data_IF_724301673919
#
_entry.id   IF_724301673919
#
_cell.length_a   1.000
_cell.length_b   1.000
_cell.length_c   1.000
_cell.angle_alpha   90.00
_cell.angle_beta   90.00
_cell.angle_gamma   90.00
#
_symmetry.space_group_name_H-M   'P 1'
#
loop_
_entity.id
_entity.type
_entity.pdbx_description
1 polymer ?
#
# COMPACT_ATOMS: atom_id res chain seq x y z
N UNK A 1 -2.55 -1.44 34.49
CA UNK A 1 -2.20 -0.74 36.19
C UNK A 1 -1.01 -0.19 36.17
N UNK A 2 -0.33 0.41 34.87
CA UNK A 2 0.86 1.25 35.08
C UNK A 2 0.74 2.25 34.19
N UNK A 3 -0.75 2.37 33.07
CA UNK A 3 -0.85 2.96 32.09
C UNK A 3 -0.79 4.62 32.30
N UNK A 4 0.13 5.08 31.64
CA UNK A 4 0.40 6.75 31.95
C UNK A 4 0.95 6.99 32.90
N UNK A 5 1.60 6.26 33.65
CA UNK A 5 2.97 6.35 34.39
C UNK A 5 3.68 7.23 34.14
N UNK A 6 3.92 8.30 33.32
CA UNK A 6 5.11 9.18 32.26
C UNK A 6 6.40 9.69 33.42
N UNK A 7 6.26 9.26 34.63
CA UNK A 7 7.79 9.03 35.28
C UNK A 7 8.17 7.53 35.51
N UNK A 8 7.86 6.51 35.05
CA UNK A 8 8.25 5.35 35.37
C UNK A 8 9.25 5.11 34.50
N UNK A 9 10.56 4.68 34.78
CA UNK A 9 11.59 4.63 34.07
C UNK A 9 12.41 2.83 34.32
N UNK A 10 11.90 2.41 35.06
CA UNK A 10 11.98 0.56 34.60
C UNK A 10 10.75 -0.16 35.18
N UNK A 11 10.53 -0.95 34.44
CA UNK A 11 9.47 -1.91 34.64
C UNK A 11 9.67 -2.95 36.05
N UNK A 12 8.81 -3.64 36.62
CA UNK A 12 8.99 -4.89 37.62
C UNK A 12 9.24 -6.26 36.63
N UNK A 13 10.07 -6.83 37.01
CA UNK A 13 9.52 -8.53 37.05
C UNK A 13 8.11 -8.88 36.53
N UNK A 14 7.79 -9.25 35.45
CA UNK A 14 6.80 -10.00 35.15
C UNK A 14 6.86 -11.28 35.80
N UNK A 15 5.60 -11.50 36.49
CA UNK A 15 6.49 -12.98 37.39
C UNK A 15 5.11 -14.26 36.36
N UNK A 16 4.36 -13.68 35.94
CA UNK A 16 3.64 -14.89 35.47
C UNK A 16 4.39 -15.43 34.60
N UNK A 17 4.14 -16.97 34.49
CA UNK A 17 4.60 -18.35 33.92
C UNK A 17 4.04 -18.92 32.95
N UNK A 18 2.18 -18.76 33.24
CA UNK A 18 1.24 -18.96 32.38
C UNK A 18 0.34 -17.85 32.35
N UNK A 19 0.42 -17.25 30.91
CA UNK A 19 -0.31 -15.99 30.14
C UNK A 19 -1.84 -16.16 29.93
N UNK A 20 -2.54 -15.31 30.66
CA UNK A 20 -4.07 -15.55 30.52
C UNK A 20 -4.43 -14.51 29.48
N UNK A 21 -5.50 -14.89 28.57
CA UNK A 21 -6.25 -13.74 27.44
C UNK A 21 -5.98 -11.95 28.03
N UNK A 22 -5.39 -11.42 26.98
CA UNK A 22 -5.29 -10.09 27.71
C UNK A 22 -4.23 -9.51 28.59
N UNK A 23 -3.61 -10.15 29.69
CA UNK A 23 -2.79 -10.33 30.83
C UNK A 23 -2.79 -9.09 31.00
N UNK A 24 -2.00 -8.60 30.03
CA UNK A 24 -0.65 -7.46 29.92
C UNK A 24 -0.96 -6.57 28.92
N UNK A 25 -2.39 -6.81 28.34
CA UNK A 25 -3.11 -5.36 27.02
C UNK A 25 -2.85 -4.21 27.63
N UNK A 26 -2.27 -3.14 27.39
CA UNK A 26 -1.59 -2.28 27.18
C UNK A 26 -1.32 -1.74 29.15
N UNK A 27 -0.73 -2.70 29.14
CA UNK A 27 -0.03 -2.51 30.73
C UNK A 27 0.83 -0.76 31.09
N UNK A 28 2.02 -0.63 29.89
CA UNK A 28 2.83 0.60 29.92
C UNK A 28 2.45 1.35 29.20
N UNK A 29 1.05 1.45 28.92
CA UNK A 29 0.65 2.53 27.13
C UNK A 29 1.01 3.93 27.80
N UNK A 30 1.52 4.74 26.90
CA UNK A 30 1.85 6.38 27.59
C UNK A 30 2.97 6.49 28.84
N UNK A 31 3.93 5.17 29.55
CA UNK A 31 5.14 5.11 30.26
C UNK A 31 5.93 6.24 29.31
N UNK A 32 5.90 7.13 29.08
CA UNK A 32 6.83 7.99 28.22
C UNK A 32 8.57 7.84 28.97
N UNK A 33 8.75 8.04 30.50
CA UNK A 33 9.82 7.89 30.53
C UNK A 33 10.35 6.40 30.13
N UNK A 34 10.04 5.69 29.82
CA UNK A 34 10.37 4.03 30.15
C UNK A 34 11.51 4.04 28.78
N UNK A 35 12.89 3.36 28.87
CA UNK A 35 13.66 3.54 28.20
C UNK A 35 14.29 2.36 28.13
N UNK A 36 14.19 1.27 28.27
CA UNK A 36 14.66 0.14 28.26
C UNK A 36 13.46 -0.72 28.98
N UNK A 37 13.27 -2.20 28.42
CA UNK A 37 12.45 -3.18 29.20
C UNK A 37 13.18 -4.66 29.59
N UNK A 38 12.65 -5.48 30.62
CA UNK A 38 13.74 -6.33 30.81
C UNK A 38 13.05 -7.78 29.68
N UNK A 39 13.63 -8.63 29.65
CA UNK A 39 13.01 -10.07 28.79
C UNK A 39 11.36 -10.24 29.04
N UNK A 40 10.79 -10.50 28.19
CA UNK A 40 8.87 -10.57 28.66
C UNK A 40 9.02 -12.09 29.07
N UNK A 41 8.29 -12.69 30.12
CA UNK A 41 8.36 -13.77 30.78
C UNK A 41 7.15 -14.38 29.12
N UNK A 42 7.49 -15.94 28.95
CA UNK A 42 6.73 -16.72 28.12
C UNK A 42 7.59 -17.96 27.00
N UNK A 43 6.56 -19.00 27.60
CA UNK A 43 6.78 -20.44 26.63
C UNK A 43 5.64 -20.04 25.80
N UNK A 44 4.31 -19.71 26.35
CA UNK A 44 3.10 -19.89 25.16
C UNK A 44 2.47 -18.42 25.30
N UNK A 45 1.97 -17.64 24.51
CA UNK A 45 1.33 -17.16 24.44
C UNK A 45 0.00 -17.02 24.24
N UNK A 46 -0.75 -16.38 25.02
CA UNK A 46 -2.64 -16.49 24.68
C UNK A 46 -3.31 -14.72 24.22
N UNK A 47 -3.89 -14.94 23.53
CA UNK A 47 -4.57 -13.95 22.65
C UNK A 47 -4.42 -12.91 23.86
N UNK A 48 -3.99 -11.93 22.60
CA UNK A 48 -4.06 -10.19 22.77
C UNK A 48 -3.07 -10.08 24.33
N UNK A 49 -2.23 -10.96 24.76
CA UNK A 49 -1.45 -11.06 25.98
C UNK A 49 -0.59 -9.95 26.08
N UNK A 50 -0.45 -9.10 25.02
CA UNK A 50 0.73 -8.05 25.04
C UNK A 50 0.33 -7.20 24.29
N UNK A 51 -0.72 -7.06 23.66
CA UNK A 51 -1.25 -6.23 23.07
C UNK A 51 -1.50 -4.85 23.34
N UNK A 52 -0.52 -3.73 22.57
CA UNK A 52 -0.24 -2.52 23.16
C UNK A 52 0.77 -2.26 24.31
N UNK A 53 1.38 -3.48 24.90
CA UNK A 53 1.93 -3.06 25.73
C UNK A 53 2.76 -1.83 26.34
N UNK A 54 3.02 -1.83 25.21
CA UNK A 54 4.64 -0.37 25.39
C UNK A 54 3.67 0.61 24.55
N UNK A 55 2.68 0.42 23.90
CA UNK A 55 1.80 1.66 22.65
C UNK A 55 2.59 3.19 23.56
N UNK A 56 2.94 3.88 22.74
CA UNK A 56 3.40 5.48 22.88
C UNK A 56 4.03 5.82 24.14
N UNK A 57 5.14 4.68 24.57
CA UNK A 57 5.96 4.33 25.21
C UNK A 57 7.51 5.32 24.00
N UNK A 58 7.17 6.90 24.58
CA UNK A 58 7.82 7.84 23.53
C UNK A 58 9.50 7.39 23.81
N UNK A 59 10.26 7.53 25.07
CA UNK A 59 11.35 7.27 25.48
C UNK A 59 12.00 5.81 24.94
N UNK A 60 11.20 4.94 24.65
CA UNK A 60 11.74 3.26 24.76
C UNK A 60 12.94 3.55 23.35
N UNK A 61 14.10 3.00 23.68
CA UNK A 61 14.98 3.51 22.68
C UNK A 61 14.95 1.55 21.93
N UNK A 62 15.44 0.96 23.07
CA UNK A 62 15.85 -0.71 22.84
C UNK A 62 14.28 -1.95 23.31
N UNK A 63 13.70 -2.08 21.95
CA UNK A 63 12.97 -3.45 22.50
C UNK A 63 12.92 -4.58 23.64
N UNK A 64 12.51 -5.56 23.79
CA UNK A 64 12.72 -6.76 24.62
C UNK A 64 12.78 -7.20 23.89
N UNK A 65 13.81 -9.22 24.17
CA UNK A 65 13.34 -10.10 23.41
C UNK A 65 12.20 -10.71 22.98
N UNK A 66 11.86 -11.15 21.88
CA UNK A 66 10.54 -11.87 21.72
C UNK A 66 10.64 -13.12 21.56
N UNK A 67 10.96 -14.54 22.06
CA UNK A 67 11.41 -15.02 21.60
C UNK A 67 10.55 -16.29 20.76
N UNK A 68 9.36 -16.19 20.68
CA UNK A 68 8.27 -17.07 20.75
C UNK A 68 7.98 -17.02 18.78
N UNK A 69 8.09 -18.58 18.89
CA UNK A 69 7.67 -18.62 17.50
C UNK A 69 6.44 -19.18 17.26
N UNK A 70 5.76 -19.78 17.99
CA UNK A 70 4.29 -19.62 18.02
C UNK A 70 3.05 -18.46 18.35
N UNK A 71 2.27 -17.83 17.82
CA UNK A 71 2.13 -16.96 18.10
C UNK A 71 0.34 -17.10 18.58
N UNK A 72 -0.73 -16.13 18.65
CA UNK A 72 -1.43 -16.01 19.13
C UNK A 72 -2.65 -14.80 18.85
N UNK A 73 -3.78 -15.16 18.55
CA UNK A 73 -4.31 -13.39 17.91
C UNK A 73 -4.28 -12.68 18.62
N UNK A 74 -3.64 -11.82 18.25
CA UNK A 74 -3.64 -10.17 18.56
C UNK A 74 -2.41 -9.94 19.57
N UNK A 75 -1.88 -10.92 19.79
CA UNK A 75 -0.86 -11.06 20.70
C UNK A 75 0.07 -10.08 20.83
N UNK A 76 0.95 -9.37 19.84
CA UNK A 76 1.90 -8.29 19.47
C UNK A 76 0.92 -6.76 19.12
N UNK A 77 -0.30 -7.00 18.60
CA UNK A 77 -0.88 -6.46 18.06
C UNK A 77 -0.39 -4.48 18.87
N UNK A 78 0.02 -3.57 18.23
CA UNK A 78 -0.05 -2.54 18.71
C UNK A 78 1.11 -2.44 20.04
N UNK A 79 1.93 -3.22 19.64
CA UNK A 79 3.03 -3.62 21.12
C UNK A 79 3.69 -1.81 21.09
N UNK A 80 4.52 -1.75 20.32
CA UNK A 80 5.14 -0.41 19.94
C UNK A 80 4.81 0.79 19.11
N UNK A 81 3.63 0.56 19.09
CA UNK A 81 2.65 1.67 18.26
C UNK A 81 2.99 3.02 19.13
N UNK A 82 3.41 3.89 18.01
CA UNK A 82 4.49 5.52 18.62
C UNK A 82 5.07 5.62 19.66
N UNK A 83 6.44 4.31 19.35
CA UNK A 83 7.75 4.65 20.93
C UNK A 83 8.54 5.34 19.66
N UNK A 84 8.27 6.63 19.43
CA UNK A 84 9.19 7.32 18.16
C UNK A 84 10.81 7.24 19.08
N UNK A 85 11.42 7.00 19.85
CA UNK A 85 12.79 6.81 20.17
C UNK A 85 12.79 5.52 19.81
N UNK A 86 12.27 4.42 19.29
CA UNK A 86 13.04 3.25 19.48
C UNK A 86 13.65 3.23 17.98
N UNK A 87 14.86 2.57 17.86
CA UNK A 87 15.98 2.44 16.76
C UNK A 87 15.98 1.55 16.06
N UNK A 88 15.34 0.12 16.78
CA UNK A 88 15.79 -0.68 15.96
C UNK A 88 14.51 -1.95 16.70
N UNK A 89 14.23 -2.76 15.80
CA UNK A 89 12.76 -3.94 16.10
C UNK A 89 13.49 -4.88 17.11
N UNK A 90 12.82 -6.22 17.46
CA UNK A 90 13.15 -7.39 17.73
C UNK A 90 12.99 -8.02 16.85
N UNK A 91 13.65 -9.38 17.07
CA UNK A 91 13.71 -10.41 16.03
C UNK A 91 12.43 -11.01 16.12
N UNK A 92 11.63 -11.62 15.02
CA UNK A 92 10.52 -11.78 14.63
C UNK A 92 10.45 -13.30 13.81
N UNK A 93 10.49 -14.05 14.61
CA UNK A 93 11.13 -15.57 13.64
C UNK A 93 9.97 -16.66 13.67
N UNK A 94 8.38 -15.97 13.74
CA UNK A 94 7.30 -16.90 13.22
C UNK A 94 7.31 -17.45 11.95
N UNK A 95 7.06 -18.11 11.69
CA UNK A 95 7.57 -18.61 10.15
C UNK A 95 5.64 -19.21 9.77
N UNK A 96 4.72 -19.12 11.09
CA UNK A 96 3.23 -19.25 10.84
C UNK A 96 2.45 -18.50 11.65
N UNK A 97 1.48 -17.19 11.19
CA UNK A 97 0.99 -16.11 11.85
C UNK A 97 -0.20 -16.91 12.37
N UNK A 98 -0.63 -15.89 13.09
CA UNK A 98 -2.15 -15.36 13.72
C UNK A 98 -2.81 -14.07 13.39
N UNK A 99 -4.08 -13.93 13.29
CA UNK A 99 -4.60 -12.88 12.68
C UNK A 99 -4.73 -11.52 14.07
N UNK A 100 -4.24 -10.78 13.13
CA UNK A 100 -4.01 -9.57 14.02
C UNK A 100 -2.68 -9.43 15.01
N UNK A 101 -1.71 -10.53 14.79
CA UNK A 101 -0.45 -11.04 15.71
C UNK A 101 0.73 -9.85 15.54
N UNK A 102 0.79 -8.80 14.64
CA UNK A 102 1.24 -7.96 14.73
C UNK A 102 1.03 -6.61 13.82
N UNK A 103 -0.18 -6.51 13.93
CA UNK A 103 -0.67 -5.69 13.78
C UNK A 103 -0.55 -4.27 13.84
N UNK A 104 -0.10 -3.36 13.09
CA UNK A 104 0.55 -1.97 13.91
C UNK A 104 1.33 -1.87 15.13
N UNK A 105 2.24 -2.92 14.93
CA UNK A 105 2.90 -3.00 15.93
C UNK A 105 4.14 -2.09 15.85
N UNK A 106 4.85 -1.58 15.33
CA UNK A 106 5.63 -0.08 14.76
C UNK A 106 5.20 0.99 14.55
N UNK A 107 4.00 1.03 14.15
CA UNK A 107 3.38 2.05 13.52
C UNK A 107 3.93 3.78 14.36
N UNK A 108 3.98 4.11 13.42
CA UNK A 108 4.68 5.71 13.79
C UNK A 108 5.56 5.45 14.63
N UNK A 109 6.66 4.56 14.87
CA UNK A 109 8.13 4.54 15.55
C UNK A 109 9.18 5.43 14.04
N UNK A 110 8.97 6.27 14.43
CA UNK A 110 9.77 7.38 13.40
C UNK A 110 11.26 7.38 13.60
N UNK A 111 11.74 7.52 14.98
CA UNK A 111 13.39 6.41 14.89
C UNK A 111 14.03 5.24 14.05
N UNK A 112 12.96 4.42 13.43
CA UNK A 112 13.37 3.18 13.79
C UNK A 112 13.88 3.10 12.06
N UNK A 113 14.88 2.61 11.99
CA UNK A 113 16.01 2.35 10.21
C UNK A 113 15.85 1.31 10.08
N UNK A 114 15.25 0.19 10.15
CA UNK A 114 15.23 -0.95 9.68
C UNK A 114 14.30 -2.29 9.95
N UNK A 115 13.15 -2.62 9.62
CA UNK A 115 12.64 -3.83 9.57
C UNK A 115 13.32 -5.40 9.92
N UNK A 116 12.90 -5.89 10.99
CA UNK A 116 13.37 -7.17 11.40
C UNK A 116 13.00 -8.21 10.16
N UNK A 117 13.95 -9.34 10.31
CA UNK A 117 13.22 -10.10 8.90
C UNK A 117 11.42 -10.69 9.36
N UNK A 118 11.69 -10.87 8.17
CA UNK A 118 9.58 -11.30 8.19
C UNK A 118 9.69 -12.99 7.36
N UNK A 119 10.03 -13.92 8.12
CA UNK A 119 10.30 -15.31 7.32
C UNK A 119 8.60 -15.94 7.04
N UNK A 120 7.72 -15.61 7.64
CA UNK A 120 6.72 -16.16 7.46
C UNK A 120 6.11 -16.31 6.25
N UNK A 121 6.00 -17.26 5.25
CA UNK A 121 5.44 -17.93 4.06
C UNK A 121 3.77 -18.30 4.59
N UNK A 122 3.29 -18.45 5.67
CA UNK A 122 1.81 -18.54 6.21
C UNK A 122 1.26 -17.62 6.64
N UNK A 123 0.63 -16.81 6.27
CA UNK A 123 -0.12 -15.68 6.44
C UNK A 123 -0.82 -15.76 7.13
N UNK A 124 -1.71 -14.82 8.21
CA UNK A 124 -3.36 -14.21 8.96
C UNK A 124 -3.73 -13.19 8.28
N UNK A 125 -5.07 -12.96 8.26
CA UNK A 125 -5.66 -12.13 8.39
C UNK A 125 -5.35 -10.65 9.39
N UNK A 126 -5.00 -9.36 8.92
CA UNK A 126 -4.27 -7.86 9.38
C UNK A 126 -2.93 -8.89 10.41
N UNK A 127 -2.51 -9.68 9.61
CA UNK A 127 -0.72 -10.11 10.30
C UNK A 127 -0.03 -9.19 10.03
N UNK A 128 0.35 -8.23 9.31
CA UNK A 128 1.35 -7.01 9.01
C UNK A 128 0.82 -6.19 8.73
N UNK A 129 -0.68 -5.92 8.83
CA UNK A 129 -1.36 -4.83 8.43
C UNK A 129 -1.06 -3.29 9.33
N UNK A 130 -0.68 -1.94 8.48
CA UNK A 130 -0.17 -0.93 9.12
C UNK A 130 0.90 -1.04 9.84
N UNK A 131 2.18 -2.25 10.02
CA UNK A 131 2.98 -2.67 10.70
C UNK A 131 4.01 -1.66 10.92
N UNK A 132 4.38 -1.07 9.59
CA UNK A 132 5.71 -0.03 9.77
C UNK A 132 4.78 1.51 9.08
N UNK A 133 3.64 1.66 9.44
CA UNK A 133 2.91 2.79 9.03
C UNK A 133 3.40 4.20 9.81
N UNK A 134 4.00 5.04 9.47
CA UNK A 134 4.27 6.08 9.64
C UNK A 134 6.01 5.99 10.50
N UNK A 135 6.80 4.86 9.47
CA UNK A 135 8.15 4.92 10.10
C UNK A 135 8.58 5.67 9.17
N UNK A 136 9.31 7.15 9.58
CA UNK A 136 9.55 8.18 8.72
C UNK A 136 10.90 7.94 8.09
N UNK A 137 11.67 7.44 9.25
CA UNK A 137 12.95 7.02 8.99
C UNK A 137 13.45 5.49 8.69
N UNK A 138 12.32 4.81 8.20
CA UNK A 138 12.99 3.21 7.60
C UNK A 138 13.27 3.49 6.56
N UNK A 139 14.31 3.16 6.34
CA UNK A 139 15.12 3.32 4.61
C UNK A 139 15.77 1.34 4.93
N UNK A 140 15.52 0.20 5.29
CA UNK A 140 16.30 -1.39 5.23
C UNK A 140 14.69 -1.89 5.53
N UNK A 141 14.26 -2.97 4.56
CA UNK A 141 13.01 -3.67 4.71
C UNK A 141 13.68 -4.99 4.21
N UNK A 142 13.14 -5.96 4.92
CA UNK A 142 13.11 -7.34 4.75
C UNK A 142 12.17 -7.86 3.42
N UNK A 143 13.01 -8.81 2.95
CA UNK A 143 11.97 -9.74 1.86
C UNK A 143 10.71 -10.12 2.51
N UNK A 144 9.53 -9.95 1.79
CA UNK A 144 8.20 -10.72 2.46
C UNK A 144 7.43 -12.06 1.61
N UNK A 145 8.10 -13.31 1.66
CA UNK A 145 8.21 -14.99 1.12
C UNK A 145 7.44 -14.92 0.70
N UNK A 146 6.02 -15.13 1.45
CA UNK A 146 4.91 -15.26 1.23
C UNK A 146 4.44 -15.45 -0.34
N UNK A 147 3.96 -16.62 -0.87
CA UNK A 147 3.42 -16.24 -2.38
C UNK A 147 1.63 -16.81 -3.01
N UNK A 148 0.98 -17.01 -1.50
CA UNK A 148 -0.22 -16.83 -1.22
C UNK A 148 -0.97 -15.96 0.01
N UNK A 149 -1.62 -14.81 -0.63
CA UNK A 149 -1.89 -13.72 0.25
C UNK A 149 -3.13 -14.18 1.02
N UNK A 150 -3.60 -13.64 1.81
CA UNK A 150 -4.77 -13.38 3.00
C UNK A 150 -5.12 -11.95 2.52
N UNK A 151 -6.57 -11.79 3.36
CA UNK A 151 -7.35 -11.05 3.33
C UNK A 151 -6.48 -9.42 4.60
N UNK A 152 -6.38 -8.89 3.96
CA UNK A 152 -5.92 -7.45 4.39
C UNK A 152 -4.40 -7.91 4.91
N UNK A 153 -3.56 -8.67 4.88
CA UNK A 153 -2.12 -8.95 5.55
C UNK A 153 -1.19 -7.86 5.31
N UNK A 154 -0.97 -7.52 4.01
CA UNK A 154 0.15 -6.38 4.04
C UNK A 154 -0.35 -4.52 4.00
N UNK A 155 -2.04 -4.39 3.89
CA UNK A 155 -2.26 -3.10 3.82
C UNK A 155 -2.11 -1.76 4.53
N UNK A 156 -1.80 -1.41 3.88
CA UNK A 156 -1.01 -0.02 4.83
C UNK A 156 0.44 -0.56 5.81
N UNK A 157 1.31 -1.50 5.24
CA UNK A 157 2.44 -1.88 6.05
C UNK A 157 3.20 -0.89 6.04
N UNK A 158 3.78 -0.15 4.77
CA UNK A 158 4.95 0.87 4.51
C UNK A 158 4.27 2.35 4.68
N UNK A 159 3.09 2.06 4.59
CA UNK A 159 2.00 3.79 4.19
C UNK A 159 3.06 4.68 5.37
N UNK A 160 3.10 6.02 4.32
CA UNK A 160 4.28 7.00 5.02
C UNK A 160 5.35 6.97 5.62
N UNK A 161 5.79 5.60 5.09
CA UNK A 161 7.45 5.51 5.27
C UNK A 161 8.47 6.63 4.44
N UNK A 162 8.59 7.74 4.28
CA UNK A 162 9.01 8.36 3.53
C UNK A 162 10.46 8.81 4.01
N UNK A 163 11.37 8.03 3.93
CA UNK A 163 12.98 7.94 3.72
C UNK A 163 13.19 6.15 2.77
N UNK A 164 11.90 5.40 2.78
CA UNK A 164 11.96 4.53 2.45
C UNK A 164 12.87 4.64 0.57
N UNK A 165 13.38 4.32 0.17
CA UNK A 165 13.88 4.35 -1.20
C UNK A 165 13.81 3.17 -2.47
N UNK A 166 13.68 1.81 -1.89
CA UNK A 166 13.37 0.35 -2.29
C UNK A 166 12.07 -0.28 -1.75
N UNK A 167 11.85 -0.93 -2.43
CA UNK A 167 10.55 -1.66 -1.99
C UNK A 167 11.16 -3.15 -1.61
N UNK A 168 10.55 -4.39 -0.74
CA UNK A 168 10.92 -5.20 -0.64
C UNK A 168 10.21 -6.52 -2.08
N UNK A 169 11.33 -7.13 -2.14
CA UNK A 169 10.78 -8.01 -3.62
C UNK A 169 8.85 -8.72 -3.36
N UNK A 170 8.00 -8.73 -3.94
CA UNK A 170 6.51 -9.30 -3.83
C UNK A 170 6.24 -10.36 -4.54
N UNK A 171 6.72 -11.91 -4.07
CA UNK A 171 6.88 -12.94 -5.06
C UNK A 171 4.89 -13.32 -5.13
N UNK A 172 4.19 -12.92 -4.43
CA UNK A 172 3.00 -13.40 -4.41
C UNK A 172 2.45 -13.28 -5.69
N UNK A 173 1.30 -14.20 -6.34
CA UNK A 173 1.05 -14.65 -7.19
C UNK A 173 -0.34 -15.32 -7.28
N UNK A 174 -0.86 -15.36 -5.62
CA UNK A 174 -2.29 -15.71 -5.37
C UNK A 174 -2.48 -14.32 -4.25
N UNK A 175 -3.21 -13.35 -4.83
CA UNK A 175 -3.79 -12.49 -4.08
C UNK A 175 -5.34 -12.32 -3.38
N UNK A 176 -5.51 -11.68 -2.32
CA UNK A 176 -6.55 -11.82 -1.51
C UNK A 176 -7.24 -10.60 -1.75
N UNK A 177 -8.19 -10.11 -1.02
CA UNK A 177 -9.36 -9.03 -0.75
C UNK A 177 -8.20 -7.86 0.22
N UNK A 178 -7.86 -6.51 -0.32
CA UNK A 178 -7.38 -5.37 -0.06
C UNK A 178 -5.55 -6.21 0.84
N UNK A 179 -5.56 -6.93 0.08
CA UNK A 179 -3.90 -7.73 0.67
C UNK A 179 -2.48 -6.44 0.77
N UNK A 180 -2.47 -5.81 -0.42
CA UNK A 180 -1.69 -4.42 -0.74
C UNK A 180 -2.36 -3.12 -0.63
N UNK A 181 -3.69 -3.23 -0.23
CA UNK A 181 -4.06 -1.73 0.06
C UNK A 181 -3.22 -0.92 0.30
N UNK A 182 -3.07 0.29 -0.21
CA UNK A 182 -1.93 1.81 0.47
C UNK A 182 -0.55 0.80 0.88
N UNK A 183 -0.01 -0.38 0.34
CA UNK A 183 1.37 -0.70 0.67
C UNK A 183 2.22 0.44 0.97
N UNK A 184 2.60 1.09 0.18
CA UNK A 184 3.47 2.25 0.06
C UNK A 184 2.93 3.61 0.31
N UNK A 185 1.74 3.81 0.49
CA UNK A 185 0.99 5.16 0.00
C UNK A 185 2.10 6.13 0.79
N UNK A 186 1.89 7.25 0.36
CA UNK A 186 3.56 8.15 0.76
C UNK A 186 4.50 7.95 0.93
N UNK A 187 4.84 7.03 0.05
CA UNK A 187 6.56 6.55 0.59
C UNK A 187 7.03 7.65 -0.66
N UNK A 188 7.36 8.80 -0.11
CA UNK A 188 8.24 10.16 -0.92
C UNK A 188 9.32 9.61 -1.27
N UNK A 189 10.48 9.35 -1.02
CA UNK A 189 11.42 8.52 -1.61
C UNK A 189 11.78 7.37 -2.52
N UNK A 190 10.54 6.77 -3.20
CA UNK A 190 10.55 5.40 -3.18
C UNK A 190 10.51 5.73 -4.83
N UNK A 191 11.78 5.30 -5.74
CA UNK A 191 11.88 5.66 -6.94
C UNK A 191 11.81 4.81 -7.82
N UNK A 192 11.58 3.45 -7.66
CA UNK A 192 11.01 2.22 -7.97
C UNK A 192 10.31 1.32 -7.19
N UNK A 193 9.31 0.65 -8.33
CA UNK A 193 8.05 -0.07 -7.72
C UNK A 193 8.81 -1.31 -7.58
N UNK A 194 8.40 -2.31 -7.00
CA UNK A 194 8.86 -3.87 -6.79
C UNK A 194 7.45 -4.44 -8.13
N UNK A 195 8.44 -5.73 -8.57
CA UNK A 195 7.58 -6.66 -9.97
C UNK A 195 6.15 -7.17 -8.99
N UNK A 196 5.03 -6.99 -9.91
CA UNK A 196 3.92 -7.23 -9.80
C UNK A 196 3.19 -8.49 -9.83
N UNK A 197 3.82 -9.78 -9.57
CA UNK A 197 3.38 -10.87 -11.06
C UNK A 197 2.26 -11.41 -10.84
N UNK A 198 1.23 -11.20 -10.18
CA UNK A 198 -0.11 -12.08 -10.30
C UNK A 198 -0.93 -11.12 -11.41
N UNK A 199 -1.66 -12.50 -12.40
CA UNK A 199 -2.25 -12.34 -13.44
C UNK A 199 -3.89 -12.32 -13.19
N UNK A 200 -4.32 -12.69 -11.84
CA UNK A 200 -5.85 -12.92 -11.30
C UNK A 200 -5.97 -11.68 -10.40
N UNK A 201 -6.75 -10.90 -10.08
CA UNK A 201 -6.91 -9.97 -9.12
C UNK A 201 -7.87 -10.12 -8.23
N UNK A 202 -7.67 -10.16 -6.92
CA UNK A 202 -9.27 -9.61 -6.17
C UNK A 202 -9.17 -8.42 -6.14
N UNK A 203 -10.61 -7.67 -5.45
CA UNK A 203 -11.05 -6.53 -5.52
C UNK A 203 -9.88 -5.53 -4.23
N UNK A 204 -10.22 -4.29 -4.36
CA UNK A 204 -9.20 -3.61 -3.60
C UNK A 204 -7.52 -4.17 -3.54
N UNK A 205 -7.29 -4.87 -4.32
CA UNK A 205 -5.90 -5.81 -3.66
C UNK A 205 -4.32 -5.07 -3.85
N UNK A 206 -4.76 -3.67 -4.81
CA UNK A 206 -3.76 -2.76 -5.23
C UNK A 206 -4.72 -1.39 -5.58
N UNK A 207 -5.16 -0.94 -4.21
CA UNK A 207 -5.84 0.26 -4.19
C UNK A 207 -4.86 1.24 -4.14
N UNK A 208 -4.48 2.03 -3.90
CA UNK A 208 -3.94 3.59 -3.63
C UNK A 208 -2.56 2.50 -3.32
N UNK A 209 -1.96 1.84 -3.80
CA UNK A 209 -0.61 1.11 -3.42
C UNK A 209 0.78 1.91 -3.25
N UNK A 210 0.71 3.04 -3.80
CA UNK A 210 1.37 3.71 -4.70
C UNK A 210 1.13 5.32 -4.43
N UNK A 211 -0.15 5.63 -4.13
CA UNK A 211 -0.61 6.77 -4.03
C UNK A 211 0.53 7.50 -3.30
N UNK A 212 0.59 8.94 -3.84
CA UNK A 212 1.75 9.85 -2.94
C UNK A 212 3.16 9.75 -3.28
N UNK A 213 3.85 8.58 -3.68
CA UNK A 213 4.92 8.18 -4.24
C UNK A 213 5.83 9.22 -5.41
N UNK A 214 5.94 10.23 -4.25
CA UNK A 214 6.59 11.64 -5.33
C UNK A 214 7.73 11.52 -6.42
N UNK A 215 8.64 10.38 -5.28
CA UNK A 215 10.09 10.44 -6.45
C UNK A 215 9.78 8.99 -7.46
N UNK A 216 8.79 8.28 -7.38
CA UNK A 216 8.76 7.04 -8.46
C UNK A 216 8.52 7.63 -9.95
N UNK A 217 9.33 7.13 -10.49
CA UNK A 217 9.54 7.90 -12.25
C UNK A 217 9.83 6.68 -12.85
N UNK A 218 9.40 5.15 -13.02
CA UNK A 218 8.51 4.09 -13.53
C UNK A 218 7.78 3.31 -12.47
N UNK A 219 6.52 2.81 -13.03
CA UNK A 219 5.57 1.61 -13.20
C UNK A 219 5.83 0.38 -13.33
N UNK A 220 5.56 -0.31 -12.29
CA UNK A 220 6.26 -1.54 -12.52
C UNK A 220 4.75 -2.16 -14.07
N UNK A 221 5.24 -3.88 -14.02
CA UNK A 221 4.37 -4.65 -15.10
C UNK A 221 3.67 -4.87 -14.44
N UNK A 222 2.14 -4.42 -14.90
CA UNK A 222 0.84 -5.07 -14.64
C UNK A 222 0.71 -6.06 -15.62
N UNK A 223 0.43 -7.19 -15.10
CA UNK A 223 0.39 -8.28 -16.28
C UNK A 223 -0.89 -8.80 -16.42
N UNK A 224 -1.85 -8.87 -15.44
CA UNK A 224 -3.55 -9.06 -15.24
C UNK A 224 -4.60 -8.51 -16.15
N UNK A 225 -4.52 -9.93 -16.45
CA UNK A 225 -5.99 -10.07 -17.88
C UNK A 225 -7.36 -9.98 -17.41
N UNK A 226 -7.70 -10.80 -15.87
CA UNK A 226 -8.27 -10.81 -14.94
C UNK A 226 -8.47 -9.82 -13.93
N UNK A 227 -9.38 -8.69 -13.83
CA UNK A 227 -9.56 -7.95 -13.06
C UNK A 227 -10.75 -7.60 -12.00
N UNK A 228 -10.64 -7.07 -11.17
CA UNK A 228 -11.63 -7.31 -9.91
C UNK A 228 -11.69 -5.83 -9.57
N UNK A 229 -13.09 -5.78 -9.32
CA UNK A 229 -13.69 -4.48 -8.77
C UNK A 229 -12.54 -3.47 -7.91
N UNK A 230 -11.85 -2.11 -7.80
CA UNK A 230 -11.41 -1.48 -7.71
C UNK A 230 -9.90 -2.00 -7.31
N UNK A 231 -9.67 -3.04 -8.17
CA UNK A 231 -8.39 -3.54 -8.24
C UNK A 231 -6.77 -2.59 -8.03
N UNK A 232 -6.99 -1.94 -9.20
CA UNK A 232 -6.02 -0.47 -9.56
C UNK A 232 -6.81 0.72 -9.06
N UNK A 233 -7.40 1.35 -8.09
CA UNK A 233 -8.22 2.18 -8.13
C UNK A 233 -6.83 3.49 -7.03
N UNK A 234 -6.67 4.32 -7.70
CA UNK A 234 -5.73 5.59 -6.62
C UNK A 234 -4.49 5.01 -7.10
N UNK A 235 -3.97 3.78 -7.60
CA UNK A 235 -2.72 3.19 -7.70
C UNK A 235 -1.68 4.17 -7.76
N UNK A 236 -1.57 4.94 -8.61
CA UNK A 236 -0.57 6.12 -8.61
C UNK A 236 -0.83 7.31 -8.99
N UNK A 237 -1.70 7.43 -8.04
CA UNK A 237 -2.21 8.93 -7.55
C UNK A 237 -1.36 9.83 -7.01
N UNK A 238 -1.22 10.74 -7.71
CA UNK A 238 0.05 12.11 -7.35
C UNK A 238 1.45 11.46 -7.16
N UNK A 239 1.88 10.12 -7.93
CA UNK A 239 3.16 9.96 -8.69
C UNK A 239 3.59 11.09 -9.75
N UNK A 240 3.92 12.25 -8.50
CA UNK A 240 4.38 13.31 -9.76
C UNK A 240 5.53 13.53 -10.51
N UNK A 241 6.34 11.95 -10.43
CA UNK A 241 7.42 12.27 -10.85
C UNK A 241 7.25 11.07 -12.22
N UNK A 242 6.04 10.21 -12.48
CA UNK A 242 5.76 9.40 -13.20
C UNK A 242 5.62 9.89 -14.76
N UNK A 243 6.73 9.49 -15.40
CA UNK A 243 6.34 9.99 -16.92
C UNK A 243 5.86 9.51 -18.11
N UNK A 244 5.66 8.18 -17.89
CA UNK A 244 4.67 6.71 -18.45
C UNK A 244 3.94 6.26 -17.57
N UNK A 245 3.02 5.51 -18.02
CA UNK A 245 1.66 4.86 -17.68
C UNK A 245 2.15 3.46 -17.92
N UNK A 246 2.46 2.42 -17.23
CA UNK A 246 2.57 1.12 -17.68
C UNK A 246 1.42 0.35 -18.64
N UNK A 247 1.40 -0.89 -19.51
CA UNK A 247 0.32 -1.16 -20.12
C UNK A 247 -0.42 -1.67 -19.81
N UNK A 248 -1.78 -1.41 -20.38
CA UNK A 248 -3.00 -2.26 -19.19
C UNK A 248 -3.58 -3.53 -20.38
N UNK A 249 -3.31 -4.80 -19.65
CA UNK A 249 -3.57 -5.57 -21.07
C UNK A 249 -5.10 -6.31 -20.90
N UNK A 250 -5.74 -5.96 -19.74
CA UNK A 250 -6.92 -6.21 -19.78
C UNK A 250 -8.30 -6.01 -20.60
N UNK A 251 -8.83 -7.11 -21.16
CA UNK A 251 -9.95 -6.53 -22.16
C UNK A 251 -11.36 -6.84 -21.64
N UNK A 252 -11.13 -7.02 -20.71
CA UNK A 252 -12.60 -7.07 -19.45
C UNK A 252 -12.23 -6.50 -18.15
N UNK A 253 -13.12 -5.61 -18.14
CA UNK A 253 -13.04 -4.60 -17.04
C UNK A 253 -14.11 -4.74 -15.68
N UNK A 254 -13.37 -4.48 -14.53
CA UNK A 254 -14.38 -4.58 -13.27
C UNK A 254 -14.86 -3.18 -12.80
N UNK A 255 -15.81 -3.26 -12.51
CA UNK A 255 -16.17 -1.92 -11.59
C UNK A 255 -15.42 -0.65 -10.80
N UNK A 256 -15.33 -0.02 -11.60
CA UNK A 256 -14.03 1.44 -10.80
C UNK A 256 -12.71 1.09 -10.75
N UNK A 257 -12.68 0.00 -11.43
CA UNK A 257 -11.02 -0.73 -11.56
C UNK A 257 -9.76 -0.28 -11.97
N UNK A 258 -9.31 1.26 -12.47
CA UNK A 258 -8.62 1.88 -13.12
C UNK A 258 -9.09 3.74 -12.48
N UNK A 259 -10.47 4.13 -11.84
CA UNK A 259 -11.00 5.16 -11.44
C UNK A 259 -9.41 5.82 -10.85
N UNK A 260 -9.29 6.73 -10.50
CA UNK A 260 -8.08 8.16 -10.20
C UNK A 260 -6.75 7.08 -10.55
N UNK A 261 -6.79 6.35 -11.04
CA UNK A 261 -5.51 5.52 -11.12
C UNK A 261 -3.77 6.38 -11.26
N UNK A 262 -3.87 7.38 -12.52
CA UNK A 262 -3.17 8.42 -12.91
C UNK A 262 -3.42 9.79 -12.13
N UNK A 263 -4.64 10.59 -11.47
CA UNK A 263 -4.55 11.39 -11.07
C UNK A 263 -3.89 12.14 -10.18
N UNK A 264 -3.82 13.40 -10.60
CA UNK A 264 -2.64 14.31 -10.39
C UNK A 264 -1.10 13.50 -10.94
N UNK A 265 -0.85 13.30 -11.83
CA UNK A 265 0.29 12.76 -11.94
C UNK A 265 1.37 13.89 -13.25
N UNK A 266 1.74 14.67 -12.40
CA UNK A 266 1.73 15.99 -13.15
C UNK A 266 2.83 15.76 -14.32
N UNK A 267 3.35 14.85 -14.24
CA UNK A 267 4.70 14.70 -14.90
C UNK A 267 4.67 13.68 -16.60
N UNK A 268 3.69 13.12 -16.49
CA UNK A 268 3.18 12.24 -17.10
C UNK A 268 2.68 12.60 -18.54
N UNK A 269 2.90 11.98 -19.92
CA UNK A 269 3.37 12.50 -20.84
C UNK A 269 2.43 11.08 -21.83
N UNK A 270 2.98 10.06 -21.43
CA UNK A 270 2.49 8.81 -21.99
C UNK A 270 1.21 8.00 -22.07
N UNK A 271 0.13 8.02 -22.65
CA UNK A 271 -0.95 7.40 -22.26
C UNK A 271 -0.63 5.47 -22.32
N UNK A 272 -1.58 4.68 -21.30
CA UNK A 272 -1.41 3.33 -22.12
C UNK A 272 -2.29 3.29 -23.11
N UNK A 273 -2.55 2.11 -23.88
CA UNK A 273 -3.72 1.49 -24.80
C UNK A 273 -4.58 1.09 -24.17
N UNK A 274 -5.90 1.62 -24.00
CA UNK A 274 -6.67 0.68 -23.65
C UNK A 274 -7.66 -0.26 -24.53
N UNK A 275 -7.58 -1.52 -24.05
CA UNK A 275 -7.84 -2.30 -24.81
C UNK A 275 -9.38 -3.34 -24.40
N UNK A 276 -9.76 -2.57 -23.77
CA UNK A 276 -11.02 -2.76 -23.33
C UNK A 276 -12.35 -3.15 -24.59
N UNK A 277 -13.20 -3.94 -24.81
CA UNK A 277 -14.38 -4.31 -25.31
C UNK A 277 -15.81 -3.15 -24.83
N UNK A 278 -15.71 -3.48 -23.62
CA UNK A 278 -16.65 -2.99 -23.14
C UNK A 278 -16.37 -2.44 -22.23
N UNK A 279 -17.27 -0.99 -21.93
CA UNK A 279 -17.25 -0.04 -20.39
C UNK A 279 -17.83 -0.38 -19.15
N UNK A 280 -17.46 -0.71 -18.22
CA UNK A 280 -18.07 -0.82 -16.97
C UNK A 280 -17.98 0.12 -15.89
N UNK A 281 -19.07 0.16 -14.77
CA UNK A 281 -19.01 1.45 -13.90
C UNK A 281 -18.02 2.58 -13.14
N UNK A 282 -17.70 3.88 -13.58
CA UNK A 282 -16.63 4.07 -12.98
C UNK A 282 -14.82 3.60 -13.01
N UNK A 283 -15.02 2.55 -14.32
CA UNK A 283 -13.91 1.85 -14.68
C UNK A 283 -12.26 3.38 -15.25
N UNK A 284 -13.14 3.90 -15.76
CA UNK A 284 -11.19 4.78 -15.87
C UNK A 284 -12.13 6.49 -15.88
N UNK A 285 -13.18 6.63 -14.63
CA UNK A 285 -13.34 7.76 -13.81
C UNK A 285 -12.12 8.55 -13.42
N UNK A 286 -12.10 10.07 -13.77
CA UNK A 286 -11.33 10.91 -13.51
C UNK A 286 -9.89 10.36 -13.58
N UNK A 287 -9.11 9.05 -14.33
CA UNK A 287 -8.40 8.60 -14.60
C UNK A 287 -6.73 9.06 -15.05
N UNK A 288 -7.13 10.31 -15.37
CA UNK A 288 -5.90 11.36 -15.97
C UNK A 288 -6.05 12.72 -15.23
N UNK A 289 -7.16 12.73 -14.52
CA UNK A 289 -7.10 14.07 -13.92
C UNK A 289 -6.43 14.63 -13.33
N UNK A 290 -6.22 16.21 -14.24
CA UNK A 290 -4.52 17.12 -13.51
C UNK A 290 -3.38 16.29 -13.84
N UNK A 291 -3.28 15.64 -15.04
CA UNK A 291 -2.17 15.04 -15.37
C UNK A 291 -1.51 16.26 -16.28
N UNK A 292 -1.12 17.32 -16.04
CA UNK A 292 -1.06 18.81 -16.68
C UNK A 292 0.18 18.48 -17.54
N UNK A 293 1.50 17.81 -17.89
CA UNK A 293 2.15 17.85 -18.60
C UNK A 293 1.92 16.67 -20.06
N UNK A 294 0.77 16.17 -19.76
CA UNK A 294 -0.41 15.50 -20.78
C UNK A 294 -1.32 16.12 -21.91
N UNK A 295 -0.51 16.07 -23.11
CA UNK A 295 -1.03 17.35 -23.97
C UNK A 295 -2.08 16.15 -25.15
N UNK A 296 -2.93 16.26 -24.80
CA UNK A 296 -4.27 15.71 -25.62
C UNK A 296 -4.80 16.69 -26.56
N UNK A 297 -5.00 15.90 -27.58
CA UNK A 297 -5.78 16.89 -29.18
C UNK A 297 -6.97 15.83 -29.61
N UNK A 298 -8.26 16.74 -30.08
CA UNK A 298 -9.07 15.93 -30.05
C UNK A 298 -9.19 15.45 -31.42
N UNK A 299 -9.40 14.56 -31.71
CA UNK A 299 -8.97 13.71 -33.38
C UNK A 299 -10.05 14.78 -34.80
N UNK A 300 -9.57 16.24 -34.81
CA UNK A 300 -9.98 16.23 -36.18
C UNK A 300 -9.04 16.67 -37.06
N UNK A 301 -7.62 15.95 -36.87
CA UNK A 301 -6.67 16.62 -37.71
C UNK A 301 -6.41 15.40 -38.91
N UNK A 302 -5.87 15.53 -40.10
CA UNK A 302 -5.88 14.44 -41.28
C UNK A 302 -4.66 13.78 -40.52
N UNK A 303 -4.77 11.68 -40.92
CA UNK A 303 -3.60 11.10 -40.82
C UNK A 303 -2.45 11.63 -40.98
N UNK A 304 -1.55 11.46 -39.69
CA UNK A 304 0.36 11.65 -39.82
C UNK A 304 0.45 13.00 -38.93
N UNK A 305 -0.10 13.89 -38.25
CA UNK A 305 -0.06 14.78 -38.00
C UNK A 305 0.25 14.47 -35.97
N UNK A 306 -0.26 13.13 -35.70
CA UNK A 306 -0.10 13.13 -34.43
C UNK A 306 0.35 11.23 -34.17
N UNK A 307 0.83 11.15 -33.23
CA UNK A 307 2.09 10.32 -33.35
C UNK A 307 1.47 8.92 -32.44
N UNK A 308 0.04 8.98 -31.57
CA UNK A 308 -0.86 7.84 -30.93
C UNK A 308 -1.90 8.53 -31.07
N UNK A 309 -2.74 7.43 -31.69
CA UNK A 309 -4.33 7.67 -31.53
C UNK A 309 -5.09 6.77 -30.47
N UNK A 310 -5.76 7.57 -29.49
CA UNK A 310 -6.08 6.93 -28.38
C UNK A 310 -7.64 7.15 -28.86
N UNK A 311 -7.97 5.36 -28.82
CA UNK A 311 -9.29 5.52 -28.66
C UNK A 311 -10.48 5.30 -27.61
N UNK A 312 -11.28 5.63 -27.59
CA UNK A 312 -12.04 5.51 -26.71
C UNK A 312 -13.10 3.85 -26.56
N UNK A 313 -13.13 3.32 -26.18
CA UNK A 313 -13.78 1.81 -26.62
C UNK A 313 -15.19 1.98 -26.77
N UNK A 314 -15.94 1.79 -27.56
CA UNK A 314 -17.44 1.72 -27.36
C UNK A 314 -18.13 0.79 -26.00
N UNK A 315 -19.46 1.32 -25.47
CA UNK A 315 -20.55 0.71 -24.78
C UNK A 315 -21.45 -0.36 -24.68
N UNK A 316 -21.70 -1.41 -24.16
CA UNK A 316 -22.31 -2.14 -24.82
C UNK A 316 -23.60 -2.43 -25.59
N UNK A 317 -24.20 -1.27 -24.31
CA UNK A 317 -25.82 -1.55 -24.57
C UNK A 317 -26.59 0.26 -24.26
N UNK A 318 -25.79 1.04 -25.07
CA UNK A 318 -26.59 2.67 -24.82
C UNK A 318 -26.99 3.11 -23.50
N UNK A 319 -27.02 2.34 -22.74
CA UNK A 319 -27.70 2.97 -21.36
C UNK A 319 -26.62 4.07 -20.77
N UNK A 320 -27.60 5.00 -20.00
CA UNK A 320 -27.06 6.05 -18.77
C UNK A 320 -26.03 5.90 -17.95
N UNK A 321 -25.26 4.41 -17.93
CA UNK A 321 -24.28 4.08 -16.87
C UNK A 321 -23.05 4.91 -17.52
N UNK A 322 -22.87 5.44 -18.75
CA UNK A 322 -21.68 5.60 -19.26
C UNK A 322 -21.19 7.24 -18.85
N UNK A 323 -22.23 7.65 -18.39
CA UNK A 323 -21.49 9.06 -18.04
C UNK A 323 -20.64 8.80 -16.49
N UNK A 324 -20.54 7.45 -16.18
CA UNK A 324 -19.52 7.41 -14.63
C UNK A 324 -18.03 6.90 -14.99
N UNK A 325 -18.25 5.89 -16.72
CA UNK A 325 -17.18 5.06 -16.55
C UNK A 325 -15.69 6.34 -17.24
N UNK A 326 -16.67 7.56 -17.33
CA UNK A 326 -15.09 8.22 -18.33
C UNK A 326 -15.03 9.64 -17.94
N UNK A 327 -16.03 9.35 -16.54
CA UNK A 327 -16.35 10.97 -16.20
C UNK A 327 -15.04 11.77 -15.72
N UNK A 328 -15.23 13.13 -16.46
CA UNK A 328 -13.89 13.73 -15.56
C UNK A 328 -12.28 13.01 -16.52
N UNK A 329 -11.98 12.02 -16.81
CA UNK A 329 -11.21 11.39 -17.00
C UNK A 329 -9.89 12.16 -17.28
N UNK A 330 -9.96 13.34 -18.29
CA UNK A 330 -9.03 14.34 -18.50
C UNK A 330 -9.28 15.60 -18.13
N UNK A 331 -10.09 15.63 -16.60
CA UNK A 331 -9.93 16.97 -16.44
C UNK A 331 -9.01 17.94 -16.25
N UNK A 332 -8.38 18.91 -16.50
CA UNK A 332 -7.58 19.77 -16.08
C UNK A 332 -6.10 19.27 -16.25
N UNK A 333 -6.15 17.95 -17.84
CA UNK A 333 -5.02 17.93 -18.27
C UNK A 333 -4.38 19.07 -19.24
N UNK A 334 -3.40 18.94 -19.82
CA UNK A 334 -2.76 19.94 -21.01
C UNK A 334 -3.05 20.07 -21.81
N UNK A 335 -2.91 20.57 -23.11
CA UNK A 335 -3.51 20.73 -24.27
C UNK A 335 -4.36 21.35 -24.99
N UNK A 336 -5.31 21.11 -25.89
CA UNK A 336 -6.62 21.82 -26.04
C UNK A 336 -7.74 20.70 -25.74
N UNK A 337 -7.59 19.13 -25.58
CA UNK A 337 -8.75 18.68 -25.29
C UNK A 337 -8.97 18.37 -23.73
N UNK A 338 -9.80 18.94 -22.67
CA UNK A 338 -9.88 18.71 -20.95
C UNK A 338 -11.37 17.76 -20.99
N UNK A 339 -11.24 17.17 -20.29
CA UNK A 339 -13.06 16.90 -19.46
C UNK A 339 -12.88 15.27 -20.19
N UNK A 340 -14.71 14.95 -19.99
CA UNK A 340 -15.02 13.66 -20.21
C UNK A 340 -15.07 13.32 -21.60
N UNK A 341 -14.35 12.11 -22.15
CA UNK A 341 -14.00 12.26 -23.29
C UNK A 341 -15.51 11.39 -24.37
N UNK A 342 -15.61 11.57 -25.48
CA UNK A 342 -17.11 10.93 -26.18
C UNK A 342 -16.35 9.66 -26.25
N UNK A 343 -17.82 8.60 -26.51
CA UNK A 343 -17.92 7.37 -26.75
C UNK A 343 -17.20 7.23 -27.95
N UNK A 344 -16.45 6.22 -28.45
CA UNK A 344 -16.10 5.71 -30.09
C UNK A 344 -15.51 7.01 -30.72
N UNK A 345 -15.09 7.97 -29.80
CA UNK A 345 -14.11 8.72 -30.39
C UNK A 345 -12.94 8.65 -30.44
N UNK A 346 -11.83 9.19 -31.38
CA UNK A 346 -10.47 8.98 -31.15
C UNK A 346 -9.75 9.91 -30.98
N UNK A 347 -8.80 10.16 -30.00
CA UNK A 347 -8.03 11.51 -29.39
C UNK A 347 -6.44 10.74 -29.30
N UNK A 348 -6.12 11.77 -29.74
CA UNK A 348 -4.19 11.92 -30.01
C UNK A 348 -3.75 12.96 -28.62
N UNK A 349 -2.28 12.02 -28.76
CA UNK A 349 -1.17 13.15 -28.22
C UNK A 349 -0.48 13.93 -28.77
N UNK A 350 0.13 14.85 -29.00
CA UNK A 350 1.30 15.15 -29.17
C UNK A 350 2.42 14.83 -28.87
N UNK A 351 2.58 13.72 -27.69
CA UNK A 351 3.91 13.75 -26.90
C UNK A 351 4.37 12.48 -27.78
N UNK A 352 5.44 12.54 -28.33
CA UNK A 352 6.63 11.70 -29.07
C UNK A 352 6.85 10.52 -27.79
N UNK A 353 6.59 8.97 -27.82
CA UNK A 353 6.85 8.20 -27.04
C UNK A 353 8.49 8.76 -26.86
N UNK A 354 8.70 8.68 -25.30
CA UNK A 354 9.76 8.13 -24.55
C UNK A 354 10.79 7.08 -25.09
N UNK A 355 11.36 7.05 -26.09
CA UNK A 355 12.24 5.66 -26.39
C UNK A 355 12.14 4.67 -25.63
#
# INVERSE_FOLDING_TARGET
>A
MFQGCTSLTTIPTLPAETLATYCYNYMFNKCTSLVSVPTLPTETLAQGCYRGMFNKCTGLILPPTLPIETLANNCYQYMFEGCTSLTSAPALPAETLADYCYESMFRGCTSLTSAPELPAETLAKYCYAHMFAGCTSLTIVSTLPAETLVQYCYQYMFSGCTSLATAPVLPAETLAYNCYESMFEGCTSLTSAPALPAETLAAYCYESMFSGCTSLTTAPELPAETLANYCYQYMFQRCTSLTSAPELPAETLANYCYQYMFQECTSLIKLPYLRCKNLTAGCYGYMFQKCHSLQLIQSIAPRGQYIYPYSIPPTRDGTSSQSSALRGMFDYTGGIFVGTPVINEQYYTNNEPIG
#
